data_IF_160800130312
#
_entry.id   IF_160800130312
#
_cell.length_a   1.000
_cell.length_b   1.000
_cell.length_c   1.000
_cell.angle_alpha   90.00
_cell.angle_beta   90.00
_cell.angle_gamma   90.00
#
_symmetry.space_group_name_H-M   'P 1'
#
loop_
_entity.id
_entity.type
_entity.pdbx_description
1 polymer ?
#
# COMPACT_ATOMS: atom_id res chain seq x y z
N UNK A 1 -25.50 -14.64 9.73
CA UNK A 1 -24.42 -13.49 10.04
C UNK A 1 -25.11 -13.04 11.65
N UNK A 2 -24.21 -12.74 12.65
CA UNK A 2 -24.44 -11.95 13.85
C UNK A 2 -24.06 -10.93 14.06
N UNK A 3 -24.99 -10.11 14.66
CA UNK A 3 -24.99 -8.65 14.58
C UNK A 3 -25.25 -8.79 16.29
N UNK A 4 -23.93 -8.00 16.91
CA UNK A 4 -24.08 -7.97 18.27
C UNK A 4 -24.23 -6.33 18.95
N UNK A 5 -25.55 -6.22 19.58
CA UNK A 5 -26.15 -5.24 20.21
C UNK A 5 -25.24 -4.86 21.59
N UNK A 6 -24.19 -3.99 21.68
CA UNK A 6 -23.40 -3.72 22.87
C UNK A 6 -24.73 -3.02 24.52
N UNK A 7 -25.92 -2.24 23.61
CA UNK A 7 -27.43 -1.67 24.29
C UNK A 7 -28.12 -1.71 23.75
N UNK A 8 -29.80 -1.64 24.22
CA UNK A 8 -30.63 -2.08 23.75
C UNK A 8 -31.78 -1.01 23.16
N UNK A 9 -30.66 -0.05 23.35
CA UNK A 9 -31.18 1.28 22.95
C UNK A 9 -30.65 1.72 21.29
N UNK A 10 -29.77 1.00 21.01
CA UNK A 10 -29.36 1.37 20.10
C UNK A 10 -30.31 0.74 18.89
N UNK A 11 -30.92 -0.17 19.09
CA UNK A 11 -31.70 -0.76 18.12
C UNK A 11 -33.27 0.15 17.47
N UNK A 12 -33.48 0.89 18.49
CA UNK A 12 -34.65 1.81 18.23
C UNK A 12 -33.97 3.12 17.31
N UNK A 13 -32.33 3.73 17.78
CA UNK A 13 -32.23 4.92 16.89
C UNK A 13 -31.72 4.04 15.27
N UNK A 14 -31.77 2.89 15.49
CA UNK A 14 -31.34 2.34 14.00
C UNK A 14 -32.24 2.72 13.36
N UNK A 15 -33.46 2.85 12.94
CA UNK A 15 -34.62 2.84 12.46
C UNK A 15 -34.48 4.68 12.01
N UNK A 16 -34.03 5.40 12.91
CA UNK A 16 -34.23 6.74 12.22
C UNK A 16 -33.14 7.11 11.37
N UNK A 17 -32.24 6.72 11.53
CA UNK A 17 -30.67 6.85 10.44
C UNK A 17 -30.37 6.84 9.05
N UNK A 18 -30.52 7.75 8.64
CA UNK A 18 -31.03 8.88 7.71
C UNK A 18 -29.30 8.75 6.35
N UNK A 19 -28.41 8.76 7.34
CA UNK A 19 -27.10 7.83 6.41
C UNK A 19 -26.16 7.45 7.26
N UNK A 20 -25.69 6.31 6.83
CA UNK A 20 -24.47 5.61 6.90
C UNK A 20 -22.69 5.77 6.69
N UNK A 21 -22.12 6.21 7.62
CA UNK A 21 -20.81 6.36 7.31
C UNK A 21 -20.06 4.84 7.32
N UNK A 22 -19.57 4.35 6.09
CA UNK A 22 -18.57 2.98 6.08
C UNK A 22 -17.30 3.46 6.43
N UNK A 23 -16.28 2.94 7.23
CA UNK A 23 -15.14 3.06 6.99
C UNK A 23 -14.84 1.52 5.51
N UNK A 24 -13.79 2.55 5.61
CA UNK A 24 -13.01 1.11 3.80
C UNK A 24 -12.85 0.22 4.05
N UNK A 25 -11.44 0.15 5.12
CA UNK A 25 -10.42 -0.70 5.40
C UNK A 25 -11.46 -1.84 6.60
N UNK A 26 -11.20 -3.30 5.84
CA UNK A 26 -12.34 -4.24 6.98
C UNK A 26 -13.33 -4.36 6.77
N UNK A 27 -14.41 -3.26 6.67
CA UNK A 27 -15.52 -3.67 6.47
C UNK A 27 -15.75 -3.85 5.62
N UNK A 28 -16.00 -3.03 4.60
CA UNK A 28 -16.47 -2.96 2.69
C UNK A 28 -14.92 -4.03 1.96
N UNK A 29 -13.62 -4.06 2.57
CA UNK A 29 -12.68 -4.54 1.56
C UNK A 29 -12.17 -5.72 3.11
N UNK A 30 -11.90 -7.12 2.27
CA UNK A 30 -11.03 -8.17 3.25
C UNK A 30 -9.95 -7.36 4.29
N UNK A 31 -9.23 -6.62 4.35
CA UNK A 31 -8.77 -5.87 5.46
C UNK A 31 -7.84 -6.65 5.20
N UNK A 32 -7.07 -6.80 3.79
CA UNK A 32 -5.47 -7.91 3.23
C UNK A 32 -5.53 -6.98 2.40
N UNK A 33 -4.53 -6.03 2.11
CA UNK A 33 -4.20 -5.26 0.94
C UNK A 33 -3.37 -6.57 0.42
N UNK A 34 -2.70 -5.85 -0.56
CA UNK A 34 -2.12 -7.00 -1.81
C UNK A 34 -1.38 -5.91 -2.60
N UNK A 35 -0.32 -6.33 -3.21
CA UNK A 35 0.80 -5.73 -4.12
C UNK A 35 0.04 -5.62 -5.83
N UNK A 36 -0.53 -4.84 -5.95
CA UNK A 36 -1.51 -5.20 -7.07
C UNK A 36 -0.49 -4.99 -8.11
N UNK A 37 0.52 -3.84 -7.99
CA UNK A 37 1.53 -3.97 -9.57
C UNK A 37 2.80 -3.39 -8.83
N UNK A 38 3.74 -3.11 -9.72
CA UNK A 38 5.30 -3.25 -9.41
C UNK A 38 5.78 -2.83 -10.88
N UNK A 39 6.10 -1.50 -11.39
CA UNK A 39 6.15 -1.07 -12.58
C UNK A 39 7.60 -0.24 -12.69
N UNK A 40 8.41 -0.91 -12.98
CA UNK A 40 9.68 -0.68 -12.46
C UNK A 40 10.37 1.03 -14.06
N UNK A 41 11.05 1.37 -13.79
CA UNK A 41 11.57 2.23 -14.87
C UNK A 41 12.77 1.49 -15.45
N UNK A 42 13.09 2.13 -16.56
CA UNK A 42 13.81 1.23 -17.88
C UNK A 42 15.43 1.31 -16.78
N UNK A 43 15.75 0.24 -17.49
CA UNK A 43 17.32 -0.30 -16.66
C UNK A 43 17.24 -1.15 -15.21
N UNK A 44 15.98 -0.81 -14.36
CA UNK A 44 15.80 -2.17 -13.22
C UNK A 44 15.23 -3.17 -13.84
N UNK A 45 15.59 -4.28 -13.22
CA UNK A 45 15.32 -5.65 -12.94
C UNK A 45 13.87 -6.02 -11.75
N UNK A 46 12.80 -6.31 -11.82
CA UNK A 46 11.40 -6.47 -11.31
C UNK A 46 11.77 -7.16 -10.06
N UNK A 47 12.42 -8.05 -9.74
CA UNK A 47 12.53 -9.11 -9.47
C UNK A 47 13.38 -8.11 -7.86
N UNK A 48 14.80 -7.62 -8.70
CA UNK A 48 15.30 -6.83 -7.80
C UNK A 48 15.08 -5.89 -7.28
N UNK A 49 14.65 -5.25 -8.28
CA UNK A 49 13.91 -4.12 -6.87
C UNK A 49 12.28 -4.39 -6.22
N UNK A 50 11.66 -5.60 -6.26
CA UNK A 50 10.64 -6.20 -5.25
C UNK A 50 11.70 -7.02 -4.45
N UNK A 51 12.68 -7.11 -4.12
CA UNK A 51 13.54 -7.63 -2.84
C UNK A 51 14.10 -6.77 -2.25
N UNK A 52 14.69 -5.46 -3.08
CA UNK A 52 15.10 -4.26 -2.14
C UNK A 52 13.83 -3.44 -1.84
N UNK A 53 13.01 -3.60 -2.36
CA UNK A 53 11.80 -3.08 -1.34
C UNK A 53 11.41 -3.61 -0.05
N UNK A 54 11.09 -4.97 -0.39
CA UNK A 54 10.52 -6.32 0.53
C UNK A 54 11.68 -5.98 2.23
N UNK A 55 13.06 -5.78 1.91
CA UNK A 55 14.10 -5.52 2.52
C UNK A 55 13.94 -4.42 3.97
N UNK A 56 13.32 -3.42 3.05
CA UNK A 56 13.24 -1.70 3.55
C UNK A 56 11.81 -2.23 4.18
N UNK A 57 10.71 -2.75 3.77
CA UNK A 57 9.57 -2.07 4.39
C UNK A 57 9.31 -3.74 5.39
N UNK A 58 10.25 -4.81 5.40
CA UNK A 58 10.54 -5.50 6.29
C UNK A 58 10.57 -5.15 7.72
N UNK A 59 11.36 -3.87 7.72
CA UNK A 59 11.65 -3.20 9.54
C UNK A 59 10.23 -2.60 9.28
N UNK A 60 8.98 -2.04 8.69
CA UNK A 60 7.79 -1.24 8.69
C UNK A 60 6.84 -2.32 9.26
N UNK A 61 5.87 -1.79 10.21
CA UNK A 61 4.56 -2.54 10.66
C UNK A 61 3.45 -1.56 9.76
N UNK A 62 4.00 -1.04 8.96
CA UNK A 62 2.51 -0.66 7.81
C UNK A 62 1.89 -1.97 7.43
N UNK A 63 0.49 -1.67 7.03
CA UNK A 63 -0.04 -2.40 6.13
C UNK A 63 0.35 -3.06 5.10
N UNK A 64 0.61 -1.46 4.24
CA UNK A 64 1.08 -1.73 2.64
C UNK A 64 2.47 -2.35 2.84
N UNK A 65 3.27 -2.48 3.92
CA UNK A 65 4.63 -2.72 3.98
C UNK A 65 4.46 -4.63 3.99
N UNK A 66 3.66 -4.77 4.86
CA UNK A 66 2.97 -6.20 4.94
C UNK A 66 2.52 -6.95 3.26
N UNK A 67 1.73 -6.15 2.75
CA UNK A 67 1.56 -6.92 1.53
C UNK A 67 2.59 -6.33 0.48
N UNK A 68 3.80 -6.03 0.33
CA UNK A 68 4.71 -5.92 -0.27
C UNK A 68 5.87 -6.96 -0.13
N UNK A 69 5.92 -7.51 1.29
CA UNK A 69 6.67 -8.12 1.78
C UNK A 69 5.93 -9.47 1.75
N UNK A 70 5.07 -10.06 1.89
CA UNK A 70 4.04 -11.05 1.46
C UNK A 70 4.12 -11.25 -0.21
N UNK A 71 4.07 -10.45 -1.09
CA UNK A 71 4.59 -10.63 -2.79
C UNK A 71 5.75 -10.63 -2.68
N UNK A 72 6.59 -10.21 -2.13
CA UNK A 72 8.14 -11.29 -2.49
C UNK A 72 8.36 -12.70 -2.22
N UNK A 73 7.62 -12.74 -0.85
CA UNK A 73 7.54 -14.20 -0.55
C UNK A 73 6.51 -15.01 -1.69
N UNK A 74 5.69 -14.53 -2.01
CA UNK A 74 4.91 -15.10 -3.01
C UNK A 74 5.53 -15.95 -4.10
N UNK A 75 6.18 -14.94 -4.47
CA UNK A 75 7.35 -14.90 -5.89
C UNK A 75 8.57 -15.66 -5.55
N UNK A 76 8.63 -16.16 -4.42
CA UNK A 76 9.75 -17.25 -3.84
C UNK A 76 11.19 -16.33 -3.97
N UNK A 77 10.98 -15.23 -3.92
CA UNK A 77 12.22 -14.28 -3.50
C UNK A 77 13.04 -13.89 -2.43
N UNK A 78 14.18 -14.10 -1.90
CA UNK A 78 14.81 -13.61 -0.75
C UNK A 78 15.20 -12.39 -1.27
N UNK A 79 15.58 -11.58 0.31
CA UNK A 79 15.75 -10.03 0.35
C UNK A 79 16.73 -10.12 1.49
N UNK A 80 17.37 -9.41 1.00
CA UNK A 80 18.71 -8.77 2.13
C UNK A 80 18.09 -8.69 3.46
N UNK A 81 19.11 -8.40 4.31
CA UNK A 81 18.80 -7.79 5.54
C UNK A 81 18.87 -5.74 5.06
N UNK A 82 18.38 -4.89 5.98
CA UNK A 82 18.29 -3.84 5.81
C UNK A 82 18.94 -3.29 6.68
N UNK A 83 19.85 -2.17 7.05
CA UNK A 83 20.63 -1.68 7.83
C UNK A 83 20.02 -0.09 8.04
N UNK A 84 20.37 0.99 8.94
CA UNK A 84 19.93 2.43 9.37
C UNK A 84 18.54 2.04 8.86
N UNK A 85 17.20 1.53 8.90
CA UNK A 85 15.80 1.82 8.50
C UNK A 85 15.81 2.63 9.54
N UNK A 86 15.18 4.30 8.42
CA UNK A 86 14.05 5.39 9.53
C UNK A 86 12.50 5.50 8.83
N UNK A 87 11.67 5.67 9.64
CA UNK A 87 10.68 6.31 9.49
C UNK A 87 10.63 7.41 9.33
N UNK A 88 9.71 8.15 8.41
CA UNK A 88 9.30 9.56 8.15
C UNK A 88 8.13 9.68 8.12
N UNK A 89 7.62 9.68 8.97
CA UNK A 89 6.01 10.02 9.37
C UNK A 89 5.50 10.84 8.33
N UNK A 90 4.17 9.93 7.81
CA UNK A 90 3.44 10.34 6.80
C UNK A 90 4.27 10.44 5.58
N UNK A 91 5.63 10.18 5.19
CA UNK A 91 6.02 10.20 4.13
C UNK A 91 6.49 9.18 2.99
N UNK A 92 7.42 8.25 4.33
CA UNK A 92 7.85 6.94 3.75
C UNK A 92 9.47 6.57 4.28
N UNK A 93 9.61 5.66 4.02
CA UNK A 93 10.89 5.01 4.59
C UNK A 93 12.01 4.85 3.61
N UNK A 94 13.35 4.97 4.50
CA UNK A 94 14.14 4.62 3.99
C UNK A 94 15.53 3.53 4.24
N UNK A 95 16.40 3.07 4.53
CA UNK A 95 17.31 2.06 4.56
C UNK A 95 18.39 2.01 3.56
N UNK A 96 19.68 1.18 4.01
CA UNK A 96 20.12 0.78 3.15
C UNK A 96 20.63 -0.90 3.05
N UNK A 97 20.66 -1.13 1.81
CA UNK A 97 20.34 -2.85 1.64
C UNK A 97 21.76 -2.93 0.34
N UNK A 98 22.34 -3.47 0.95
CA UNK A 98 23.70 -4.20 0.46
C UNK A 98 24.53 -3.10 0.06
N UNK A 99 24.74 -1.99 0.99
CA UNK A 99 25.47 -0.77 0.69
C UNK A 99 24.32 0.15 -0.53
N UNK A 100 23.58 -0.19 -1.07
CA UNK A 100 22.44 0.50 -1.84
C UNK A 100 21.24 1.39 -1.16
N UNK A 101 21.13 2.94 -1.58
CA UNK A 101 20.18 3.77 -0.44
C UNK A 101 19.28 3.49 -1.20
N UNK A 102 17.68 2.57 -0.38
CA UNK A 102 16.35 2.70 -0.93
C UNK A 102 15.78 3.42 -0.12
N UNK A 103 14.89 4.11 -0.93
CA UNK A 103 13.54 4.87 -0.58
C UNK A 103 12.52 4.57 -0.85
N UNK A 104 11.49 4.30 -0.04
CA UNK A 104 9.98 4.23 -0.80
C UNK A 104 9.06 4.93 0.49
N UNK A 105 7.63 5.48 -0.62
CA UNK A 105 6.94 6.84 0.12
C UNK A 105 6.23 7.33 -1.42
N UNK A 106 5.50 8.62 -0.70
CA UNK A 106 5.24 9.37 -1.09
C UNK A 106 5.70 10.52 -2.54
N UNK A 107 5.08 10.75 -3.23
CA UNK A 107 5.95 12.15 -4.04
C UNK A 107 6.15 13.01 -3.73
N UNK A 108 5.63 13.88 -1.90
CA UNK A 108 6.34 14.62 -1.45
C UNK A 108 7.60 13.80 -0.63
N UNK A 109 8.26 12.88 -0.84
CA UNK A 109 9.21 12.31 0.05
C UNK A 109 10.48 12.23 -1.03
N UNK A 110 9.98 11.57 -2.06
CA UNK A 110 11.01 11.51 -3.38
C UNK A 110 11.26 13.12 -4.08
N UNK A 111 10.48 13.90 -3.96
CA UNK A 111 11.32 15.17 -3.99
C UNK A 111 11.98 15.51 -3.05
N UNK A 112 11.51 15.40 -1.33
CA UNK A 112 12.54 16.40 -0.59
C UNK A 112 14.03 15.51 -0.43
N UNK A 113 13.83 14.09 -1.23
CA UNK A 113 15.27 13.35 -1.37
C UNK A 113 15.94 13.58 -2.81
N UNK A 114 15.35 14.73 -3.15
CA UNK A 114 15.93 15.11 -4.99
C UNK A 114 15.72 13.99 -6.15
N UNK A 115 14.84 13.37 -5.79
CA UNK A 115 14.63 12.58 -6.81
C UNK A 115 13.17 12.89 -7.42
N UNK A 116 13.64 12.68 -9.16
CA UNK A 116 12.46 13.19 -10.20
C UNK A 116 11.76 11.98 -10.57
N UNK A 117 10.67 12.32 -10.07
CA UNK A 117 9.25 11.40 -10.02
C UNK A 117 8.46 11.32 -12.02
N UNK A 118 9.14 12.45 -12.39
CA UNK A 118 8.46 12.48 -13.82
C UNK A 118 8.35 11.46 -14.61
N UNK A 119 9.47 10.14 -14.62
CA UNK A 119 9.93 8.82 -15.42
C UNK A 119 8.50 8.14 -15.52
N UNK A 120 7.82 8.51 -14.02
CA UNK A 120 6.82 7.42 -13.81
C UNK A 120 5.15 7.87 -13.95
N UNK A 121 5.53 9.23 -13.38
CA UNK A 121 3.78 10.06 -12.76
C UNK A 121 3.12 9.31 -13.91
N UNK A 122 3.05 9.47 -14.84
CA UNK A 122 1.64 9.08 -15.77
C UNK A 122 1.11 7.47 -15.48
N UNK A 123 1.85 7.01 -14.85
CA UNK A 123 2.01 5.24 -14.64
C UNK A 123 1.29 5.85 -13.08
N UNK A 124 2.01 5.76 -12.27
CA UNK A 124 1.60 6.20 -10.87
C UNK A 124 -0.34 6.98 -11.10
N UNK A 125 -0.36 8.23 -11.63
CA UNK A 125 -1.54 8.33 -11.88
C UNK A 125 -2.86 7.67 -12.09
N UNK A 126 -2.11 7.05 -12.85
CA UNK A 126 -3.48 6.20 -13.87
C UNK A 126 -3.42 4.67 -12.86
N UNK A 127 -2.82 4.54 -11.78
CA UNK A 127 -3.11 3.54 -10.78
C UNK A 127 -3.74 4.23 -9.74
N UNK A 128 -3.76 5.41 -9.29
CA UNK A 128 -4.32 6.13 -8.30
C UNK A 128 -5.76 6.35 -8.60
N UNK A 129 -6.17 6.39 -10.25
CA UNK A 129 -7.18 6.79 -10.72
C UNK A 129 -8.54 5.36 -10.70
N UNK A 130 -7.44 4.38 -10.74
CA UNK A 130 -7.99 2.83 -9.99
C UNK A 130 -8.28 2.94 -8.72
N UNK A 131 -8.56 3.86 -7.56
CA UNK A 131 -8.43 3.82 -6.38
C UNK A 131 -7.26 3.03 -5.57
N UNK A 132 -6.31 2.84 -5.96
CA UNK A 132 -5.16 2.05 -5.88
C UNK A 132 -4.41 2.73 -4.55
N UNK A 133 -3.58 2.41 -3.65
CA UNK A 133 -2.52 3.69 -2.79
C UNK A 133 -1.50 3.28 -3.17
N UNK A 134 -0.90 4.23 -4.09
CA UNK A 134 0.01 4.35 -5.04
C UNK A 134 1.82 4.79 -4.29
N UNK A 135 2.89 4.16 -4.21
CA UNK A 135 4.26 4.75 -3.72
C UNK A 135 5.38 4.38 -4.76
N UNK A 136 6.29 5.68 -4.57
CA UNK A 136 6.99 5.36 -5.40
C UNK A 136 8.23 4.71 -4.71
N UNK A 137 9.54 4.14 -5.31
CA UNK A 137 10.76 3.66 -5.01
C UNK A 137 11.96 4.32 -5.73
N UNK A 138 12.57 4.23 -4.85
CA UNK A 138 14.22 4.66 -5.69
C UNK A 138 15.15 4.40 -4.90
N UNK A 139 16.13 4.36 -5.99
CA UNK A 139 17.51 3.13 -5.68
C UNK A 139 18.70 4.19 -5.88
N UNK A 140 19.54 4.21 -4.76
CA UNK A 140 21.14 5.30 -5.01
C UNK A 140 20.60 6.72 -5.75
N UNK A 141 19.31 7.15 -5.43
CA UNK A 141 19.01 8.81 -5.95
C UNK A 141 17.96 8.97 -7.06
N UNK A 142 18.17 7.49 -7.35
CA UNK A 142 17.33 7.20 -9.01
C UNK A 142 15.85 6.54 -8.50
N UNK A 143 14.98 7.18 -9.58
CA UNK A 143 13.57 6.38 -9.36
C UNK A 143 13.88 5.11 -9.96
N UNK A 144 13.45 4.18 -9.52
CA UNK A 144 13.34 2.57 -9.63
C UNK A 144 12.48 2.13 -10.08
N UNK A 145 11.21 2.44 -9.48
CA UNK A 145 9.65 1.71 -9.69
C UNK A 145 8.29 2.60 -9.23
N UNK A 146 6.85 2.07 -9.26
CA UNK A 146 6.01 3.06 -9.22
C UNK A 146 5.51 1.23 -8.18
N UNK A 147 4.63 1.52 -7.19
CA UNK A 147 4.63 0.28 -6.57
C UNK A 147 2.69 0.85 -6.28
N UNK A 148 1.75 -0.42 -5.92
CA UNK A 148 0.92 -0.42 -5.88
C UNK A 148 -0.34 -1.11 -4.94
N UNK A 149 -0.79 -0.82 -4.06
CA UNK A 149 -1.31 -1.96 -3.01
C UNK A 149 -2.56 -1.41 -2.87
N UNK A 150 -3.85 -2.41 -3.22
CA UNK A 150 -5.33 -2.32 -3.26
C UNK A 150 -5.44 -3.34 -1.95
N UNK A 151 -6.80 -3.32 -1.26
CA UNK A 151 -7.46 -4.07 -0.24
C UNK A 151 -8.18 -4.57 -1.32
N UNK A 152 -8.31 -6.06 -1.45
CA UNK A 152 -9.99 -6.53 -2.35
C UNK A 152 -11.19 -6.11 -1.94
N UNK A 153 -12.23 -5.84 -2.72
CA UNK A 153 -13.77 -5.36 -1.89
C UNK A 153 -14.16 -7.05 -1.40
N UNK A 154 -14.67 -6.87 0.07
CA UNK A 154 -15.00 -8.63 -0.03
C UNK A 154 -16.37 -8.32 -1.23
N UNK A 155 -16.48 -10.13 -1.86
CA UNK A 155 -17.51 -10.64 -2.62
C UNK A 155 -18.91 -10.24 -1.99
N UNK A 156 -18.72 -10.11 -1.05
CA UNK A 156 -20.73 -9.68 -0.60
C UNK A 156 -21.12 -7.96 -0.15
N UNK A 157 -19.74 -7.80 -0.81
CA UNK A 157 -20.35 -5.68 -0.61
C UNK A 157 -20.67 -5.55 -1.58
N UNK A 158 -20.25 -6.06 -2.86
CA UNK A 158 -21.39 -5.36 -3.80
C UNK A 158 -23.13 -5.48 -3.62
N UNK A 159 -23.51 -7.01 -3.22
CA UNK A 159 -24.63 -7.27 -2.80
C UNK A 159 -25.31 -6.42 -1.99
N UNK A 160 -24.32 -6.20 -0.56
CA UNK A 160 -24.82 -5.41 0.84
C UNK A 160 -24.82 -3.79 -0.01
N UNK A 161 -24.46 -3.21 -0.80
CA UNK A 161 -24.33 -1.80 -1.03
C UNK A 161 -25.75 -1.68 -2.40
N UNK A 162 -25.99 -2.82 -3.35
CA UNK A 162 -27.27 -2.83 -3.82
C UNK A 162 -28.49 -2.88 -3.34
N UNK A 163 -28.17 -3.31 -1.87
CA UNK A 163 -29.62 -3.60 -0.80
C UNK A 163 -29.94 -2.18 -0.27
N UNK A 164 -29.07 -1.20 -0.36
CA UNK A 164 -29.71 0.27 0.49
C UNK A 164 -29.28 1.28 -1.08
N UNK A 165 -29.55 0.65 -1.51
CA UNK A 165 -30.88 2.09 -2.72
C UNK A 165 -32.41 1.79 -2.54
#
# INVERSE_FOLDING_TARGET
MGVFFRKGDALQHLDEVGVVALDKTGTVTQGQPSLTDLITADGFDRAEILALIASVEAQSEHPVAEAIVQSAKSEGLSWPDATEFRSVTGYGVEAFVQGRKVHVGADRFMVQQGIDTSPLEDRERALAEKGRTSLYAAVDGSLAAVIAVADPVKSSSAEVIAAQR
#
